data_IF_230249092805
#
_entry.id   IF_230249092805
#
_cell.length_a   1.000
_cell.length_b   1.000
_cell.length_c   1.000
_cell.angle_alpha   90.00
_cell.angle_beta   90.00
_cell.angle_gamma   90.00
#
_symmetry.space_group_name_H-M   'P 1'
#
loop_
_entity.id
_entity.type
_entity.pdbx_description
1 polymer ?
#
# COMPACT_ATOMS: atom_id res chain seq x y z
N UNK A 1 24.85 18.25 3.53
CA UNK A 1 25.09 17.37 4.43
C UNK A 1 26.46 18.48 5.48
N UNK A 2 26.52 18.59 6.81
CA UNK A 2 27.45 19.06 7.70
C UNK A 2 28.94 18.37 7.13
N UNK A 3 29.77 19.05 7.18
CA UNK A 3 31.19 19.13 6.73
C UNK A 3 32.17 18.93 7.84
N UNK A 4 33.29 17.56 7.48
CA UNK A 4 33.39 17.50 8.71
C UNK A 4 34.81 18.51 9.25
N UNK A 5 34.47 18.98 10.22
CA UNK A 5 34.87 19.85 10.83
C UNK A 5 34.52 21.19 11.15
N UNK A 6 32.98 21.56 10.40
CA UNK A 6 31.77 22.40 10.57
C UNK A 6 30.67 22.49 11.28
N UNK A 7 30.96 20.97 12.43
CA UNK A 7 30.08 21.49 13.04
C UNK A 7 29.69 22.58 14.08
N UNK A 8 30.88 22.90 14.74
CA UNK A 8 30.98 24.20 15.46
C UNK A 8 30.24 25.58 14.95
N UNK A 9 30.34 25.47 13.68
CA UNK A 9 29.71 26.34 12.69
C UNK A 9 27.96 26.14 12.57
N UNK A 10 27.49 25.53 12.84
CA UNK A 10 26.12 24.87 12.14
C UNK A 10 24.76 26.05 13.44
N UNK A 11 24.32 26.63 12.54
CA UNK A 11 22.97 27.06 13.45
C UNK A 11 21.96 26.89 13.15
N UNK A 12 20.79 27.05 13.78
CA UNK A 12 19.33 26.83 13.42
C UNK A 12 18.86 28.01 12.36
N UNK A 13 17.72 28.06 11.95
CA UNK A 13 17.06 29.79 11.43
C UNK A 13 16.51 30.26 12.76
N UNK A 14 17.02 29.98 13.75
CA UNK A 14 16.18 30.91 15.08
C UNK A 14 17.59 31.63 15.28
N UNK A 15 18.63 31.10 15.35
CA UNK A 15 20.15 31.53 15.54
C UNK A 15 20.50 32.48 14.09
N UNK A 16 20.40 31.72 13.29
CA UNK A 16 20.54 32.66 12.00
C UNK A 16 19.52 33.58 11.86
N UNK A 17 18.37 33.74 12.50
CA UNK A 17 17.43 35.44 12.41
C UNK A 17 18.35 35.89 13.35
N UNK A 18 18.39 35.43 14.42
CA UNK A 18 18.91 36.64 16.07
C UNK A 18 20.14 37.11 14.90
N UNK A 19 21.43 36.37 14.37
CA UNK A 19 22.37 37.06 14.11
C UNK A 19 22.48 37.88 12.92
N UNK A 20 21.43 37.59 11.90
CA UNK A 20 21.21 38.24 10.60
C UNK A 20 20.81 39.38 11.24
N UNK A 21 19.41 39.64 12.26
CA UNK A 21 18.88 40.80 12.15
C UNK A 21 19.65 42.26 12.77
N UNK A 22 20.47 41.37 13.49
CA UNK A 22 21.38 42.54 14.41
C UNK A 22 21.96 43.95 12.65
N UNK A 23 22.40 42.78 11.53
CA UNK A 23 23.09 43.07 10.28
C UNK A 23 22.36 43.48 9.28
N UNK A 24 21.19 43.65 9.79
CA UNK A 24 19.97 43.82 8.77
C UNK A 24 19.30 44.77 8.97
N UNK A 25 19.42 44.85 10.50
CA UNK A 25 18.32 46.18 11.01
C UNK A 25 17.22 45.66 10.95
N UNK A 26 16.82 44.69 11.71
CA UNK A 26 15.31 44.02 11.19
C UNK A 26 15.45 43.53 12.80
N UNK A 27 13.85 42.89 13.01
CA UNK A 27 13.40 41.94 14.24
C UNK A 27 13.79 40.66 13.88
N UNK A 28 14.06 39.89 14.77
CA UNK A 28 14.10 38.42 14.54
C UNK A 28 13.09 37.43 13.72
N UNK A 29 12.08 37.95 14.46
CA UNK A 29 10.56 37.78 14.06
C UNK A 29 10.37 38.18 12.35
N UNK A 30 10.67 39.19 12.11
CA UNK A 30 10.38 39.85 10.86
C UNK A 30 11.63 39.32 9.59
N UNK A 31 12.64 39.09 10.35
CA UNK A 31 13.39 37.97 9.47
C UNK A 31 12.75 36.60 9.01
N UNK A 32 12.48 35.85 9.95
CA UNK A 32 11.78 34.67 9.42
C UNK A 32 10.41 35.29 8.85
N UNK A 33 9.47 35.58 9.70
CA UNK A 33 8.13 36.06 7.95
C UNK A 33 8.87 36.24 6.82
N UNK A 34 9.25 37.28 6.74
CA UNK A 34 10.00 37.52 5.14
C UNK A 34 11.04 36.52 4.52
N UNK A 35 11.23 35.70 5.08
CA UNK A 35 11.92 34.39 4.54
C UNK A 35 13.35 34.97 4.12
N UNK A 36 14.05 35.67 4.62
CA UNK A 36 15.36 36.68 4.16
C UNK A 36 16.96 35.45 3.60
N UNK A 37 16.56 34.41 4.37
CA UNK A 37 17.17 33.37 4.25
C UNK A 37 17.12 32.96 3.09
N UNK A 38 15.79 33.04 2.17
CA UNK A 38 15.42 32.57 0.69
C UNK A 38 16.14 33.67 -0.67
N UNK A 39 16.76 35.12 0.14
CA UNK A 39 17.06 35.52 -0.86
C UNK A 39 18.24 35.28 -1.88
N UNK A 40 18.31 35.98 -3.02
CA UNK A 40 19.15 35.23 -3.76
C UNK A 40 20.63 35.66 -3.41
N UNK A 41 21.49 34.37 -3.39
CA UNK A 41 23.01 35.08 -3.25
C UNK A 41 23.14 34.58 -1.65
N UNK A 42 22.14 34.10 -1.00
CA UNK A 42 22.35 33.69 0.31
C UNK A 42 22.99 32.48 0.29
N UNK A 43 23.24 31.88 1.28
CA UNK A 43 23.79 30.29 1.46
C UNK A 43 23.01 29.53 1.73
N UNK A 44 23.04 28.49 0.62
CA UNK A 44 22.00 27.47 1.21
C UNK A 44 22.41 26.77 2.18
N UNK A 45 21.17 26.00 2.44
CA UNK A 45 20.85 25.35 4.16
C UNK A 45 22.10 23.98 3.53
N UNK A 46 22.64 23.64 4.90
CA UNK A 46 23.99 22.68 4.76
C UNK A 46 23.52 21.06 4.94
N UNK A 47 22.01 21.14 4.75
CA UNK A 47 21.07 19.74 5.49
C UNK A 47 20.52 19.46 4.14
N UNK A 48 19.40 18.02 3.77
CA UNK A 48 19.79 17.61 2.64
C UNK A 48 17.78 18.67 2.28
N UNK A 49 17.57 18.75 1.14
CA UNK A 49 16.61 19.58 0.45
C UNK A 49 15.43 18.96 1.14
N UNK A 50 14.50 19.97 1.74
CA UNK A 50 13.50 19.04 1.95
C UNK A 50 13.13 18.80 3.39
N UNK A 51 14.47 19.17 4.25
CA UNK A 51 14.61 18.66 5.71
C UNK A 51 14.01 19.21 6.65
N UNK A 52 13.54 18.85 7.47
CA UNK A 52 12.16 19.68 8.15
C UNK A 52 12.26 20.36 9.16
N UNK A 53 13.81 20.41 9.86
CA UNK A 53 14.71 21.30 10.22
C UNK A 53 15.84 21.87 9.39
N UNK A 54 15.91 23.48 9.07
CA UNK A 54 16.67 24.00 8.23
C UNK A 54 18.04 24.31 9.14
N UNK A 55 19.44 24.05 8.39
CA UNK A 55 21.02 24.25 8.91
C UNK A 55 21.47 24.98 8.56
N UNK A 56 22.25 25.98 8.90
CA UNK A 56 22.97 26.59 8.30
C UNK A 56 24.42 27.07 8.54
N UNK A 57 25.35 27.02 7.65
CA UNK A 57 26.91 27.05 8.54
C UNK A 57 26.81 29.21 8.41
N UNK A 58 26.85 28.76 9.76
CA UNK A 58 27.46 30.09 10.40
C UNK A 58 28.36 31.18 10.62
N UNK A 59 29.78 30.78 9.47
CA UNK A 59 30.81 31.64 8.96
C UNK A 59 29.84 31.63 7.60
N UNK A 60 29.60 30.95 6.36
CA UNK A 60 29.22 31.61 4.86
C UNK A 60 27.92 32.17 5.59
N UNK A 61 26.88 32.14 6.01
CA UNK A 61 25.59 33.53 6.69
C UNK A 61 26.67 34.72 7.24
N UNK A 62 27.31 34.71 8.19
CA UNK A 62 27.85 36.00 8.47
C UNK A 62 28.74 36.99 7.17
N UNK A 63 29.26 35.80 5.92
CA UNK A 63 30.25 36.54 5.34
C UNK A 63 29.29 37.46 4.13
N UNK A 64 28.01 36.64 4.21
CA UNK A 64 27.01 37.39 3.30
C UNK A 64 26.29 38.01 3.76
N UNK A 65 26.22 38.42 4.97
CA UNK A 65 25.38 39.38 5.64
C UNK A 65 26.30 40.97 6.00
N UNK A 66 27.81 40.60 6.32
CA UNK A 66 28.82 41.24 5.89
C UNK A 66 29.05 41.85 4.55
N UNK A 67 28.80 41.95 3.73
CA UNK A 67 29.08 41.82 2.20
C UNK A 67 30.53 41.22 2.17
N UNK A 68 30.92 40.62 2.35
CA UNK A 68 32.31 39.67 1.82
C UNK A 68 32.32 38.19 1.39
N UNK A 69 33.03 38.00 0.47
CA UNK A 69 32.97 37.02 0.56
C UNK A 69 32.51 35.45 0.68
N UNK A 70 31.46 34.64 0.29
CA UNK A 70 31.33 33.75 0.88
C UNK A 70 32.59 32.48 1.04
N UNK A 71 32.70 32.16 1.99
CA UNK A 71 33.64 30.97 1.83
C UNK A 71 33.22 29.57 2.03
N UNK A 72 33.92 29.18 0.22
CA UNK A 72 33.46 28.14 0.11
C UNK A 72 33.66 26.72 1.51
N UNK A 73 32.56 25.90 1.30
CA UNK A 73 32.60 24.72 2.03
C UNK A 73 33.60 23.87 1.37
N UNK A 74 33.89 22.62 2.09
CA UNK A 74 34.73 21.91 1.51
C UNK A 74 34.14 20.92 0.86
N UNK A 75 34.90 20.64 -0.45
CA UNK A 75 34.20 19.53 -1.89
C UNK A 75 34.35 18.22 -1.72
N UNK A 76 35.25 17.75 -1.08
CA UNK A 76 35.44 16.95 -0.99
C UNK A 76 35.12 15.87 0.03
N UNK A 77 34.81 14.78 0.10
CA UNK A 77 33.86 14.15 0.77
C UNK A 77 34.78 13.35 1.61
N UNK A 78 34.32 13.42 3.22
CA UNK A 78 35.41 12.94 4.32
C UNK A 78 34.63 12.04 5.33
N UNK A 79 34.49 10.87 5.64
CA UNK A 79 34.60 9.94 6.44
C UNK A 79 33.92 10.42 7.61
N UNK A 80 33.73 11.46 8.13
CA UNK A 80 33.37 12.64 9.47
C UNK A 80 32.16 13.29 8.91
N UNK A 81 32.70 13.24 8.14
CA UNK A 81 31.41 14.18 7.64
C UNK A 81 29.59 13.44 7.89
N UNK A 82 29.36 14.16 8.26
CA UNK A 82 27.43 14.10 9.18
C UNK A 82 26.31 13.97 8.15
N UNK A 83 25.70 12.63 7.83
CA UNK A 83 24.97 12.42 6.81
C UNK A 83 23.34 12.56 7.79
N UNK A 84 22.48 13.56 7.08
CA UNK A 84 20.97 13.74 7.51
C UNK A 84 20.25 12.25 7.07
N UNK A 85 19.29 12.38 7.62
CA UNK A 85 18.27 11.16 7.32
C UNK A 85 18.25 10.61 5.86
N UNK A 86 18.19 12.24 4.90
CA UNK A 86 17.79 11.57 3.41
C UNK A 86 19.56 11.38 3.23
N UNK A 87 20.45 11.92 3.20
CA UNK A 87 21.65 12.25 2.94
C UNK A 87 22.24 10.16 3.12
N UNK A 88 22.26 9.91 4.39
CA UNK A 88 22.32 8.56 4.74
C UNK A 88 21.60 7.40 3.43
N UNK A 89 20.41 8.13 3.00
CA UNK A 89 19.13 7.07 2.88
C UNK A 89 19.98 7.22 1.29
N UNK A 90 20.24 8.49 0.61
CA UNK A 90 20.75 8.47 -0.30
C UNK A 90 22.28 8.02 -0.47
N UNK A 91 23.33 7.79 0.39
CA UNK A 91 24.50 7.21 0.14
C UNK A 91 24.07 5.35 0.14
N UNK A 92 22.58 5.20 0.50
CA UNK A 92 22.80 3.57 1.27
C UNK A 92 21.86 3.17 -0.34
N UNK A 93 21.81 4.45 -1.27
CA UNK A 93 20.55 4.08 -2.26
C UNK A 93 19.24 3.38 -1.52
N UNK A 94 18.38 3.84 -0.64
CA UNK A 94 17.31 3.19 -0.34
C UNK A 94 16.68 4.49 -0.04
N UNK A 95 15.50 4.19 -0.17
CA UNK A 95 14.07 5.02 0.43
C UNK A 95 14.27 5.86 1.93
N UNK A 96 14.33 6.95 2.58
CA UNK A 96 14.14 7.54 3.47
C UNK A 96 13.47 6.76 5.26
N UNK A 97 12.32 5.81 4.50
CA UNK A 97 11.86 5.40 4.93
C UNK A 97 12.25 3.68 5.47
N UNK A 98 12.99 3.56 4.86
CA UNK A 98 13.88 2.23 5.06
C UNK A 98 14.96 2.68 5.58
N UNK A 99 15.78 3.99 5.75
CA UNK A 99 16.77 4.41 6.38
C UNK A 99 15.84 4.37 7.91
N UNK A 100 14.87 4.96 8.28
CA UNK A 100 14.25 5.22 9.73
C UNK A 100 14.20 3.36 10.17
N UNK A 101 14.29 2.50 9.93
CA UNK A 101 14.44 1.14 10.29
C UNK A 101 16.00 0.62 10.12
N UNK A 102 16.95 0.89 9.89
CA UNK A 102 18.52 0.93 9.20
C UNK A 102 19.32 1.65 10.61
N UNK A 103 18.49 2.84 10.66
CA UNK A 103 19.31 3.64 11.97
C UNK A 103 19.37 3.16 13.32
N UNK A 104 18.60 1.89 13.57
CA UNK A 104 18.01 1.32 14.72
C UNK A 104 18.80 -0.42 15.30
N UNK A 105 19.59 -0.24 13.53
CA UNK A 105 20.68 -1.67 13.59
C UNK A 105 22.20 -1.12 15.01
N UNK A 106 22.42 -2.87 15.27
CA UNK A 106 23.24 -2.34 15.88
C UNK A 106 24.42 -1.60 15.41
N UNK A 107 24.91 -1.95 14.72
CA UNK A 107 26.19 -1.07 13.30
C UNK A 107 25.97 0.30 12.99
N UNK A 108 24.70 0.87 13.49
CA UNK A 108 24.29 2.48 12.70
C UNK A 108 24.35 3.03 14.44
N UNK A 109 23.54 2.52 15.03
CA UNK A 109 22.88 3.62 15.95
C UNK A 109 23.89 3.88 17.04
N UNK A 110 25.12 3.29 17.69
CA UNK A 110 25.57 3.94 18.80
C UNK A 110 26.57 5.35 18.14
N UNK A 111 26.61 5.18 16.82
CA UNK A 111 27.27 6.21 15.64
C UNK A 111 26.26 7.31 15.71
N UNK A 112 25.07 7.63 15.74
CA UNK A 112 24.29 8.83 15.86
C UNK A 112 24.41 10.20 16.59
N UNK A 113 25.05 10.90 16.22
CA UNK A 113 24.92 12.27 16.78
C UNK A 113 23.89 12.95 16.07
N UNK A 114 23.55 13.99 17.29
CA UNK A 114 22.66 15.27 17.61
C UNK A 114 23.09 16.35 17.39
N UNK A 115 22.89 17.11 16.40
CA UNK A 115 23.09 18.35 15.84
C UNK A 115 21.97 19.31 16.02
N UNK A 116 21.87 20.05 16.52
CA UNK A 116 20.95 20.68 16.58
C UNK A 116 19.49 20.76 16.13
N UNK A 117 19.70 19.26 17.16
CA UNK A 117 17.81 18.99 17.19
C UNK A 117 17.44 17.91 16.21
N UNK A 118 18.55 17.82 14.74
CA UNK A 118 19.18 16.93 14.26
C UNK A 118 19.89 15.70 14.50
N UNK A 119 19.15 14.50 13.74
CA UNK A 119 19.81 13.39 14.08
C UNK A 119 21.15 13.34 12.61
N UNK A 120 21.94 12.76 12.67
CA UNK A 120 22.93 12.94 11.85
C UNK A 120 23.63 11.11 11.81
N UNK A 121 24.63 10.43 10.74
CA UNK A 121 25.73 9.77 11.07
C UNK A 121 26.48 10.09 10.29
N UNK A 122 27.47 9.70 10.79
CA UNK A 122 28.93 9.56 9.90
C UNK A 122 28.94 8.81 8.95
N UNK A 123 29.35 9.63 7.86
CA UNK A 123 29.62 8.77 6.48
C UNK A 123 30.47 7.56 6.62
N UNK A 124 31.32 7.24 7.38
CA UNK A 124 32.07 5.67 7.19
C UNK A 124 31.31 5.53 7.78
N UNK A 125 30.58 5.70 8.90
CA UNK A 125 29.69 4.05 9.20
C UNK A 125 28.65 4.11 8.32
N UNK A 126 27.79 4.76 7.53
CA UNK A 126 26.71 4.60 6.61
C UNK A 126 28.24 3.52 5.33
N UNK A 127 29.07 3.76 5.38
CA UNK A 127 29.49 3.68 4.18
C UNK A 127 30.29 1.80 4.45
N UNK A 128 30.46 2.05 5.62
CA UNK A 128 31.01 0.70 6.40
C UNK A 128 29.99 -0.55 6.66
N UNK A 129 28.53 -0.25 6.65
CA UNK A 129 27.47 -0.83 6.81
C UNK A 129 26.96 -1.10 5.27
N UNK A 130 27.01 -0.52 4.21
CA UNK A 130 27.20 -0.63 3.04
C UNK A 130 27.84 -1.52 2.38
N UNK A 131 28.58 -1.36 2.79
CA UNK A 131 30.24 -2.36 2.26
C UNK A 131 29.72 -3.92 2.94
N UNK A 132 29.29 -3.93 4.46
CA UNK A 132 29.21 -4.65 5.09
C UNK A 132 28.10 -5.64 4.32
N UNK A 133 26.86 -4.86 3.60
CA UNK A 133 25.72 -5.66 2.68
C UNK A 133 26.08 -5.92 1.61
N UNK A 134 27.20 -5.41 0.98
CA UNK A 134 27.38 -5.73 -0.06
C UNK A 134 28.86 -7.21 0.15
N UNK A 135 29.43 -7.25 1.05
CA UNK A 135 30.17 -8.40 1.19
C UNK A 135 29.58 -9.69 1.24
N UNK A 136 28.61 -9.69 1.64
CA UNK A 136 27.61 -11.09 1.75
C UNK A 136 27.40 -11.45 0.51
N UNK A 137 27.40 -13.12 0.58
CA UNK A 137 26.94 -13.97 -0.50
C UNK A 137 26.24 -13.14 -1.96
N UNK A 138 26.91 -12.94 -2.62
CA UNK A 138 26.23 -11.87 -3.78
C UNK A 138 24.83 -12.43 -4.04
N UNK A 139 24.06 -11.17 -4.67
CA UNK A 139 22.70 -11.61 -5.54
C UNK A 139 21.96 -12.33 -4.74
N UNK A 140 21.80 -12.45 -3.37
CA UNK A 140 20.55 -12.86 -2.81
C UNK A 140 20.16 -11.51 -2.27
N UNK A 141 18.38 -11.80 -3.34
CA UNK A 141 17.41 -10.56 -3.51
C UNK A 141 17.05 -10.01 -1.65
N UNK A 142 16.66 -9.24 -1.82
CA UNK A 142 16.17 -8.45 -0.50
C UNK A 142 15.72 -9.93 0.04
N UNK A 143 15.36 -9.58 1.48
CA UNK A 143 15.75 -10.82 2.67
C UNK A 143 14.11 -10.87 2.34
N UNK A 144 14.06 -12.03 1.63
CA UNK A 144 12.87 -12.32 1.40
C UNK A 144 13.17 -13.38 2.69
N UNK A 145 12.03 -13.83 3.73
CA UNK A 145 11.72 -14.84 4.19
C UNK A 145 12.89 -16.02 4.18
N UNK A 146 13.57 -16.34 5.00
CA UNK A 146 14.62 -17.43 4.98
C UNK A 146 14.65 -18.41 4.74
N UNK A 147 15.15 -19.21 3.35
CA UNK A 147 15.40 -20.28 2.65
C UNK A 147 14.39 -21.75 3.69
N UNK A 148 13.91 -21.92 3.70
CA UNK A 148 13.31 -23.42 4.49
C UNK A 148 11.97 -22.94 5.93
N UNK A 149 11.55 -21.11 5.99
CA UNK A 149 10.76 -20.75 6.99
C UNK A 149 9.54 -21.10 5.95
N UNK A 150 8.78 -21.99 5.41
CA UNK A 150 7.65 -22.47 5.12
C UNK A 150 6.36 -21.57 6.01
N UNK A 151 5.41 -21.36 5.57
CA UNK A 151 4.39 -21.70 6.33
C UNK A 151 4.33 -22.87 6.99
N UNK A 152 4.22 -23.15 8.14
CA UNK A 152 4.18 -24.67 8.52
C UNK A 152 2.84 -25.20 8.09
N UNK A 153 2.02 -24.92 7.47
CA UNK A 153 0.53 -25.16 6.47
C UNK A 153 1.17 -24.88 5.00
N UNK A 154 0.62 -25.19 3.92
CA UNK A 154 0.75 -25.40 2.76
C UNK A 154 -0.37 -24.00 2.58
N UNK A 155 -0.22 -23.04 1.81
CA UNK A 155 -1.01 -21.87 1.39
C UNK A 155 -2.46 -22.12 1.51
N UNK A 156 -2.78 -23.09 0.66
CA UNK A 156 -3.88 -23.04 0.43
C UNK A 156 -4.73 -24.26 1.57
N UNK A 157 -4.30 -24.63 2.42
CA UNK A 157 -4.69 -25.79 3.63
C UNK A 157 -4.50 -24.62 5.03
N UNK A 158 -4.38 -23.37 4.37
CA UNK A 158 -4.06 -22.07 5.76
C UNK A 158 -5.87 -21.50 6.42
N UNK A 159 -7.05 -22.01 5.23
CA UNK A 159 -8.38 -21.86 5.68
C UNK A 159 -8.55 -22.70 6.47
N UNK A 160 -8.36 -24.11 6.03
CA UNK A 160 -9.00 -25.63 6.69
C UNK A 160 -7.93 -25.22 8.18
N UNK A 161 -7.20 -25.10 8.60
CA UNK A 161 -5.87 -25.30 9.48
C UNK A 161 -6.65 -23.86 10.64
N UNK A 162 -6.78 -22.95 9.96
CA UNK A 162 -7.55 -22.10 11.00
C UNK A 162 -8.62 -22.49 11.22
N UNK A 163 -9.80 -22.96 10.53
CA UNK A 163 -11.09 -23.43 10.81
C UNK A 163 -11.51 -24.57 11.72
N UNK A 164 -10.17 -25.38 11.54
CA UNK A 164 -10.41 -26.53 13.15
C UNK A 164 -10.14 -25.79 14.46
N UNK A 165 -9.07 -24.83 14.55
CA UNK A 165 -8.70 -24.01 15.52
C UNK A 165 -10.06 -23.15 15.96
N UNK A 166 -10.90 -22.66 15.13
CA UNK A 166 -11.80 -22.14 15.62
C UNK A 166 -12.88 -22.54 15.84
N UNK A 167 -13.19 -24.11 15.44
CA UNK A 167 -13.97 -24.85 15.79
C UNK A 167 -13.65 -25.44 17.12
N UNK A 168 -12.79 -25.73 17.28
CA UNK A 168 -12.14 -25.86 18.67
C UNK A 168 -12.41 -24.88 19.78
N UNK A 169 -12.19 -23.90 19.41
CA UNK A 169 -12.58 -22.60 20.52
C UNK A 169 -12.80 -21.47 19.21
N UNK A 170 -14.16 -21.11 19.41
CA UNK A 170 -14.68 -19.85 18.70
C UNK A 170 -13.66 -18.52 19.15
N UNK A 171 -13.16 -18.73 20.35
CA UNK A 171 -12.65 -17.63 21.16
C UNK A 171 -10.93 -17.31 20.64
N UNK A 172 -10.70 -18.20 20.21
CA UNK A 172 -8.80 -18.36 19.62
C UNK A 172 -8.83 -17.02 18.84
N UNK A 173 -8.23 -16.74 19.72
CA UNK A 173 -7.13 -15.28 19.56
C UNK A 173 -5.78 -15.52 18.48
N UNK A 174 -5.96 -14.32 17.28
CA UNK A 174 -4.67 -14.16 16.50
C UNK A 174 -3.37 -14.63 16.93
N UNK A 175 -3.32 -14.40 18.17
CA UNK A 175 -1.62 -14.92 18.74
C UNK A 175 -1.76 -16.36 18.80
N UNK A 176 -2.64 -17.21 19.53
CA UNK A 176 -3.07 -18.65 19.92
C UNK A 176 -2.45 -19.09 18.09
N UNK A 177 -2.90 -18.55 17.32
CA UNK A 177 -3.22 -19.26 16.04
C UNK A 177 -2.06 -18.81 15.05
N UNK A 178 -1.41 -18.00 15.33
CA UNK A 178 0.37 -17.47 14.72
C UNK A 178 1.16 -18.33 15.58
N UNK A 179 1.48 -18.45 16.77
CA UNK A 179 2.04 -19.42 17.74
C UNK A 179 1.77 -20.68 17.05
N UNK A 180 0.58 -21.48 16.75
CA UNK A 180 0.52 -22.33 16.38
C UNK A 180 0.87 -23.41 15.01
N UNK A 181 0.42 -22.18 14.19
CA UNK A 181 0.72 -22.29 12.50
C UNK A 181 2.22 -21.72 12.13
N UNK A 182 2.49 -20.92 12.51
CA UNK A 182 3.76 -20.04 12.34
C UNK A 182 3.63 -19.26 11.63
N UNK A 183 2.08 -18.69 11.45
CA UNK A 183 0.97 -17.60 10.03
C UNK A 183 1.98 -16.19 10.66
N UNK A 184 2.02 -15.53 9.70
CA UNK A 184 1.92 -14.33 9.93
C UNK A 184 0.59 -13.46 10.45
N UNK A 185 0.34 -12.26 11.16
CA UNK A 185 -0.76 -11.80 11.65
C UNK A 185 -1.62 -11.07 10.85
N UNK A 186 -1.11 -11.08 9.66
CA UNK A 186 -2.11 -10.30 8.61
C UNK A 186 -2.56 -11.57 7.86
N UNK A 187 -2.25 -12.29 7.87
CA UNK A 187 -2.88 -13.70 7.26
C UNK A 187 -3.56 -14.10 7.98
N UNK A 188 -3.33 -14.06 9.33
CA UNK A 188 -3.76 -14.87 10.62
C UNK A 188 -5.07 -14.02 10.89
N UNK A 189 -5.31 -12.66 10.97
CA UNK A 189 -6.31 -11.86 11.44
C UNK A 189 -7.69 -11.93 10.04
N UNK A 190 -6.90 -11.46 8.78
CA UNK A 190 -7.73 -11.83 7.94
C UNK A 190 -8.82 -13.00 7.37
N UNK A 191 -7.85 -14.30 7.56
CA UNK A 191 -8.39 -15.50 7.48
C UNK A 191 -9.48 -15.59 8.59
N UNK A 192 -9.42 -15.47 9.69
CA UNK A 192 -10.18 -15.81 10.97
C UNK A 192 -11.31 -14.59 10.67
N UNK A 193 -11.22 -13.68 10.41
CA UNK A 193 -12.14 -12.32 10.34
C UNK A 193 -13.00 -13.01 8.81
N UNK A 194 -12.44 -13.24 7.70
CA UNK A 194 -13.31 -14.32 6.80
C UNK A 194 -14.08 -15.44 7.52
N UNK A 195 -13.23 -16.67 7.85
CA UNK A 195 -14.18 -17.78 8.38
C UNK A 195 -15.47 -17.10 9.73
N UNK A 196 -15.21 -16.63 10.29
CA UNK A 196 -16.05 -16.09 11.22
C UNK A 196 -17.27 -15.53 10.57
N UNK A 197 -17.18 -15.08 9.41
CA UNK A 197 -18.25 -14.37 8.46
C UNK A 197 -18.93 -15.35 7.59
N UNK A 198 -18.11 -16.43 7.37
CA UNK A 198 -18.99 -17.55 6.18
C UNK A 198 -19.88 -17.96 7.90
N UNK A 199 -19.16 -19.05 8.74
CA UNK A 199 -19.84 -19.54 9.88
C UNK A 199 -21.38 -18.71 10.31
N UNK A 200 -21.20 -17.33 10.38
CA UNK A 200 -22.47 -16.22 10.15
C UNK A 200 -23.37 -16.53 9.33
N UNK A 201 -22.65 -16.60 7.96
CA UNK A 201 -23.66 -16.61 6.91
C UNK A 201 -24.17 -17.93 6.73
N UNK A 202 -23.47 -19.08 7.26
CA UNK A 202 -24.22 -20.43 7.22
C UNK A 202 -25.33 -20.63 8.33
N UNK A 203 -25.24 -20.09 9.32
CA UNK A 203 -25.82 -20.02 10.65
C UNK A 203 -27.58 -19.18 9.94
N UNK A 204 -27.46 -17.67 9.42
CA UNK A 204 -28.34 -17.41 8.89
C UNK A 204 -29.28 -18.24 7.42
N UNK A 205 -28.15 -18.79 6.89
CA UNK A 205 -28.78 -19.19 5.92
C UNK A 205 -29.75 -20.71 6.43
N UNK A 206 -29.56 -21.28 7.52
CA UNK A 206 -29.95 -22.48 8.03
C UNK A 206 -31.09 -21.88 9.32
N UNK A 207 -30.82 -20.61 9.55
CA UNK A 207 -32.45 -20.21 10.12
C UNK A 207 -32.16 -18.66 10.26
N UNK A 208 -33.31 -18.15 9.09
CA UNK A 208 -33.40 -17.20 8.36
C UNK A 208 -33.63 -16.13 9.38
N UNK A 209 -34.65 -16.46 10.45
CA UNK A 209 -35.02 -15.16 11.63
C UNK A 209 -33.85 -15.32 12.40
N UNK A 210 -32.64 -15.24 12.41
CA UNK A 210 -31.71 -14.87 13.61
C UNK A 210 -31.22 -13.83 12.83
N UNK A 211 -30.70 -12.57 13.61
CA UNK A 211 -29.71 -11.28 13.56
C UNK A 211 -28.30 -11.68 12.88
N UNK A 212 -27.38 -11.39 12.32
CA UNK A 212 -26.31 -11.41 12.56
C UNK A 212 -25.68 -11.50 13.57
N UNK A 213 -25.96 -10.55 14.55
CA UNK A 213 -25.28 -10.18 16.08
C UNK A 213 -25.59 -11.37 16.69
N UNK A 214 -27.15 -12.11 16.94
CA UNK A 214 -27.37 -13.13 17.30
C UNK A 214 -26.99 -14.47 17.22
N UNK A 215 -26.29 -14.64 15.76
CA UNK A 215 -25.63 -15.52 15.23
C UNK A 215 -24.34 -15.93 15.86
N UNK A 216 -23.80 -14.44 15.63
CA UNK A 216 -22.00 -14.29 15.82
C UNK A 216 -22.10 -14.60 17.79
N UNK A 217 -23.29 -14.34 18.51
CA UNK A 217 -23.32 -14.53 19.80
C UNK A 217 -23.47 -16.35 20.28
N UNK A 218 -24.23 -16.87 19.54
CA UNK A 218 -24.49 -18.14 19.01
C UNK A 218 -23.31 -18.81 18.66
N UNK A 219 -23.10 -18.46 17.71
CA UNK A 219 -21.53 -19.44 17.61
C UNK A 219 -20.26 -19.35 18.79
N UNK A 220 -20.65 -18.24 19.91
CA UNK A 220 -19.90 -17.98 21.05
C UNK A 220 -18.36 -16.78 20.69
N UNK A 221 -18.19 -16.33 19.28
CA UNK A 221 -17.61 -15.47 19.09
C UNK A 221 -17.74 -14.14 19.74
N UNK A 222 -16.21 -13.72 20.51
CA UNK A 222 -16.41 -12.56 21.30
C UNK A 222 -16.72 -11.39 20.72
N UNK A 223 -17.20 -10.84 21.74
CA UNK A 223 -17.55 -9.15 21.43
C UNK A 223 -17.06 -8.51 20.47
N UNK A 224 -15.80 -8.29 20.86
CA UNK A 224 -14.60 -8.16 19.99
C UNK A 224 -14.42 -7.96 18.96
N UNK A 225 -14.90 -9.26 18.60
CA UNK A 225 -14.94 -9.16 16.80
C UNK A 225 -16.17 -9.39 16.01
N UNK A 226 -16.89 -9.37 16.95
CA UNK A 226 -18.41 -8.91 15.99
C UNK A 226 -18.75 -8.28 14.97
N UNK A 227 -17.88 -6.69 15.25
CA UNK A 227 -18.13 -5.75 13.82
C UNK A 227 -17.37 -6.60 12.89
N UNK A 228 -16.42 -6.93 12.77
CA UNK A 228 -15.54 -7.22 11.80
C UNK A 228 -16.28 -8.75 11.02
N UNK A 229 -16.37 -9.66 11.81
CA UNK A 229 -17.13 -10.67 12.08
C UNK A 229 -18.24 -10.84 10.94
N UNK A 230 -19.42 -10.14 11.33
CA UNK A 230 -20.91 -9.65 10.96
C UNK A 230 -20.47 -8.69 9.49
N UNK A 231 -19.39 -7.81 9.39
CA UNK A 231 -19.54 -7.14 8.05
C UNK A 231 -18.87 -8.29 6.72
N UNK A 232 -18.16 -9.12 7.14
CA UNK A 232 -17.96 -9.91 6.49
C UNK A 232 -19.21 -10.98 5.92
N UNK A 233 -19.59 -11.52 6.83
CA UNK A 233 -21.42 -11.68 6.78
C UNK A 233 -22.16 -11.65 5.98
N UNK A 234 -22.39 -10.40 6.28
CA UNK A 234 -23.16 -9.70 5.00
C UNK A 234 -22.77 -9.49 3.55
N UNK A 235 -21.09 -9.36 3.79
CA UNK A 235 -20.65 -9.49 2.22
C UNK A 235 -20.66 -10.89 1.70
N UNK A 236 -20.71 -11.89 2.84
CA UNK A 236 -20.80 -13.11 1.88
C UNK A 236 -22.12 -14.00 1.28
N UNK A 237 -23.16 -12.96 2.47
CA UNK A 237 -24.46 -13.21 2.34
C UNK A 237 -25.04 -13.08 0.93
N UNK A 238 -24.45 -11.48 0.84
CA UNK A 238 -24.68 -10.36 -0.85
C UNK A 238 -23.63 -11.64 -1.70
N UNK A 239 -22.96 -12.18 -1.78
CA UNK A 239 -21.99 -13.23 -2.80
C UNK A 239 -23.23 -14.27 -2.91
N UNK A 240 -23.45 -14.73 -2.17
CA UNK A 240 -24.40 -15.72 -2.25
C UNK A 240 -25.24 -15.53 -3.00
N UNK A 241 -26.33 -14.40 -2.77
CA UNK A 241 -27.50 -14.03 -3.79
C UNK A 241 -27.22 -13.45 -4.62
N UNK A 242 -25.99 -13.37 -4.93
CA UNK A 242 -25.88 -12.80 -6.58
C UNK A 242 -25.27 -13.97 -7.70
N UNK A 243 -24.86 -15.13 -6.94
CA UNK A 243 -24.42 -15.64 -7.65
C UNK A 243 -25.21 -16.75 -8.32
N UNK A 244 -26.45 -16.81 -8.12
CA UNK A 244 -27.56 -17.55 -9.02
C UNK A 244 -27.85 -16.49 -10.57
N UNK A 245 -27.66 -15.34 -9.74
CA UNK A 245 -27.98 -14.19 -10.89
C UNK A 245 -26.79 -14.74 -11.77
N UNK A 246 -25.77 -14.09 -11.33
CA UNK A 246 -24.53 -14.44 -12.16
C UNK A 246 -23.77 -16.02 -13.18
N UNK A 247 -24.31 -16.53 -12.32
CA UNK A 247 -25.13 -18.21 -12.94
C UNK A 247 -25.45 -17.90 -14.29
N UNK A 248 -26.57 -17.33 -14.37
CA UNK A 248 -27.74 -17.33 -15.36
C UNK A 248 -26.95 -17.09 -16.81
N UNK A 249 -26.26 -15.63 -15.92
CA UNK A 249 -25.68 -14.73 -17.50
C UNK A 249 -24.69 -15.39 -17.80
N UNK A 250 -23.62 -16.21 -17.31
CA UNK A 250 -22.93 -17.17 -17.81
C UNK A 250 -23.57 -18.27 -18.61
N UNK A 251 -24.09 -18.94 -18.39
CA UNK A 251 -24.95 -19.68 -19.52
C UNK A 251 -26.01 -19.52 -20.38
N UNK A 252 -26.24 -18.16 -20.19
CA UNK A 252 -26.99 -17.67 -21.38
C UNK A 252 -25.90 -16.98 -22.23
N UNK A 253 -24.79 -16.69 -21.97
CA UNK A 253 -23.47 -16.31 -23.24
C UNK A 253 -22.72 -17.32 -23.69
N UNK A 254 -22.66 -19.02 -22.60
CA UNK A 254 -22.66 -19.86 -23.01
C UNK A 254 -23.32 -20.41 -24.37
N UNK A 255 -24.65 -20.35 -24.11
CA UNK A 255 -26.18 -20.88 -25.01
C UNK A 255 -26.01 -20.07 -26.26
N UNK A 256 -24.97 -18.73 -25.94
CA UNK A 256 -25.35 -17.74 -27.12
C UNK A 256 -23.42 -18.12 -28.05
N UNK A 257 -23.03 -18.94 -27.56
CA UNK A 257 -21.69 -19.44 -28.11
C UNK A 257 -20.24 -18.49 -28.17
N UNK A 258 -20.52 -17.38 -27.02
CA UNK A 258 -19.46 -15.87 -26.20
C UNK A 258 -19.12 -16.50 -25.31
N UNK A 259 -18.99 -17.19 -24.08
CA UNK A 259 -18.19 -18.11 -23.25
C UNK A 259 -18.55 -19.79 -23.55
N UNK A 260 -17.12 -20.49 -22.77
CA UNK A 260 -17.47 -21.64 -22.49
C UNK A 260 -18.38 -21.48 -21.40
N UNK A 261 -18.72 -23.15 -20.93
CA UNK A 261 -19.59 -23.38 -19.60
C UNK A 261 -18.66 -23.03 -18.71
N UNK A 262 -18.91 -22.04 -17.95
CA UNK A 262 -17.83 -21.91 -16.74
C UNK A 262 -18.82 -21.59 -15.43
N UNK A 263 -18.38 -22.78 -14.25
CA UNK A 263 -18.73 -22.07 -12.66
C UNK A 263 -18.48 -21.10 -11.98
N UNK A 264 -19.23 -20.19 -11.82
CA UNK A 264 -19.16 -18.85 -11.71
C UNK A 264 -18.79 -18.60 -10.08
N UNK A 265 -17.44 -17.98 -9.88
CA UNK A 265 -17.20 -17.81 -8.09
C UNK A 265 -16.91 -16.18 -8.59
N UNK A 266 -17.45 -15.64 -7.41
CA UNK A 266 -17.61 -14.13 -7.02
C UNK A 266 -16.94 -14.05 -5.94
N UNK A 267 -16.30 -12.96 -5.91
CA UNK A 267 -14.62 -12.62 -5.49
C UNK A 267 -15.09 -11.59 -4.42
N UNK A 268 -14.36 -10.89 -3.32
CA UNK A 268 -14.48 -10.59 -2.15
C UNK A 268 -13.10 -9.17 -2.96
N UNK A 269 -13.84 -7.89 -3.14
CA UNK A 269 -12.93 -7.20 -3.18
C UNK A 269 -12.46 -6.31 -2.04
N UNK A 270 -11.83 -4.87 -2.25
CA UNK A 270 -11.59 -3.89 -0.56
C UNK A 270 -13.00 -3.52 -0.51
N UNK A 271 -13.27 -2.85 0.72
CA UNK A 271 -14.35 -1.66 1.18
C UNK A 271 -15.26 -3.10 1.06
N UNK A 272 -15.18 -4.65 1.51
CA UNK A 272 -16.49 -5.10 1.30
C UNK A 272 -17.47 -5.37 0.19
N UNK A 273 -16.92 -5.25 -0.71
CA UNK A 273 -17.52 -5.20 -2.03
C UNK A 273 -17.31 -6.81 -2.98
N UNK A 274 -18.25 -7.02 -3.81
CA UNK A 274 -17.90 -8.08 -4.32
C UNK A 274 -18.01 -8.00 -6.19
N UNK A 275 -17.23 -9.01 -6.55
CA UNK A 275 -17.36 -9.28 -8.12
C UNK A 275 -17.12 -10.31 -8.65
N UNK A 276 -17.78 -10.75 -9.71
CA UNK A 276 -17.50 -11.85 -10.61
C UNK A 276 -16.71 -11.70 -12.12
N UNK A 277 -16.08 -12.22 -12.58
CA UNK A 277 -15.50 -12.48 -13.91
C UNK A 277 -15.90 -13.72 -14.47
N UNK A 278 -16.31 -13.17 -16.17
CA UNK A 278 -16.03 -14.23 -16.94
C UNK A 278 -15.82 -14.28 -17.79
N UNK A 279 -15.01 -15.42 -18.24
CA UNK A 279 -13.80 -15.14 -19.40
C UNK A 279 -14.99 -15.55 -20.66
N UNK A 280 -15.04 -14.86 -21.76
CA UNK A 280 -15.52 -14.64 -23.17
C UNK A 280 -14.60 -15.89 -24.10
N UNK A 281 -15.20 -15.81 -24.96
CA UNK A 281 -14.34 -16.29 -26.23
C UNK A 281 -13.36 -15.99 -27.14
N UNK A 282 -12.93 -16.35 -27.89
CA UNK A 282 -11.55 -15.82 -28.42
C UNK A 282 -12.66 -15.18 -29.94
N UNK A 283 -13.80 -15.12 -30.44
CA UNK A 283 -14.39 -14.12 -31.17
C UNK A 283 -15.45 -13.10 -30.60
N UNK A 284 -15.51 -12.93 -29.15
CA UNK A 284 -16.18 -11.74 -28.49
C UNK A 284 -15.30 -10.53 -28.37
N UNK A 285 -16.11 -9.51 -28.03
CA UNK A 285 -16.01 -7.96 -28.17
C UNK A 285 -14.60 -7.71 -27.00
N UNK A 286 -14.86 -8.28 -25.95
CA UNK A 286 -13.71 -8.14 -25.50
C UNK A 286 -13.43 -9.38 -24.49
N UNK A 287 -11.86 -9.52 -24.13
CA UNK A 287 -11.73 -11.07 -23.26
C UNK A 287 -12.47 -11.58 -22.22
N UNK A 288 -13.09 -10.11 -21.39
CA UNK A 288 -13.54 -11.09 -20.28
C UNK A 288 -14.79 -10.01 -19.70
N UNK A 289 -15.80 -10.21 -18.83
CA UNK A 289 -16.56 -9.25 -18.30
C UNK A 289 -16.50 -9.78 -17.01
N UNK A 290 -16.61 -8.60 -16.25
CA UNK A 290 -16.79 -7.98 -14.79
C UNK A 290 -18.10 -7.58 -14.21
N UNK A 291 -18.39 -8.13 -13.95
CA UNK A 291 -19.63 -7.78 -12.63
C UNK A 291 -19.06 -6.88 -11.29
N UNK A 292 -19.46 -5.71 -11.26
CA UNK A 292 -18.91 -5.26 -10.02
C UNK A 292 -20.56 -4.75 -9.15
N UNK A 293 -20.69 -5.40 -7.96
CA UNK A 293 -21.98 -4.89 -7.00
C UNK A 293 -22.28 -3.14 -7.58
N UNK A 294 -21.29 -2.22 -7.40
CA UNK A 294 -21.43 -0.86 -7.47
C UNK A 294 -21.95 -0.25 -8.34
N UNK A 295 -20.81 -0.89 -9.85
CA UNK A 295 -21.09 -0.19 -11.71
C UNK A 295 -21.52 -1.31 -12.26
N UNK A 296 -22.37 -2.61 -11.90
CA UNK A 296 -22.78 -3.50 -12.55
C UNK A 296 -21.61 -4.43 -13.76
N UNK A 297 -22.16 -4.45 -14.85
CA UNK A 297 -20.94 -5.37 -16.25
C UNK A 297 -20.10 -4.13 -16.87
N UNK A 298 -19.20 -4.49 -16.75
CA UNK A 298 -17.90 -3.94 -17.61
C UNK A 298 -17.31 -5.20 -18.46
N UNK A 299 -16.75 -4.53 -19.85
CA UNK A 299 -15.90 -5.51 -20.43
C UNK A 299 -14.45 -5.48 -19.31
N UNK A 300 -13.46 -6.26 -19.70
CA UNK A 300 -12.29 -6.26 -18.95
C UNK A 300 -11.03 -6.93 -20.22
N UNK A 301 -10.00 -6.36 -20.15
CA UNK A 301 -8.76 -5.86 -21.26
C UNK A 301 -7.76 -7.50 -20.75
N UNK A 302 -8.33 -8.35 -19.92
CA UNK A 302 -7.36 -9.34 -19.61
C UNK A 302 -8.10 -10.46 -19.54
N UNK A 303 -7.85 -12.15 -20.21
CA UNK A 303 -8.73 -13.37 -19.59
C UNK A 303 -8.01 -13.69 -18.33
N UNK A 304 -6.65 -13.77 -18.44
CA UNK A 304 -5.74 -14.05 -16.75
C UNK A 304 -6.21 -13.46 -15.99
N UNK A 305 -6.04 -12.18 -15.86
CA UNK A 305 -6.97 -11.18 -14.50
C UNK A 305 -7.53 -10.31 -14.79
N UNK A 306 -9.30 -10.73 -15.44
CA UNK A 306 -9.94 -9.67 -15.45
C UNK A 306 -10.36 -9.09 -14.36
N UNK A 307 -10.36 -9.61 -12.83
CA UNK A 307 -10.27 -8.78 -11.89
C UNK A 307 -9.18 -8.02 -11.24
N UNK A 308 -8.73 -6.83 -11.48
CA UNK A 308 -7.25 -6.17 -10.80
C UNK A 308 -7.68 -6.33 -9.32
N UNK A 309 -6.51 -6.75 -8.87
CA UNK A 309 -5.93 -7.02 -7.33
C UNK A 309 -6.35 -5.94 -6.78
N UNK A 310 -7.54 -5.58 -5.87
CA UNK A 310 -7.49 -4.73 -4.29
C UNK A 310 -7.51 -3.45 -4.79
N UNK A 311 -8.27 -3.02 -5.91
CA UNK A 311 -7.68 -0.98 -6.12
C UNK A 311 -9.82 -1.26 -5.60
N UNK A 312 -10.00 -0.10 -4.68
CA UNK A 312 -10.95 0.26 -4.59
C UNK A 312 -11.62 0.65 -5.44
N UNK A 313 -11.16 1.24 -6.65
CA UNK A 313 -11.74 1.71 -7.89
C UNK A 313 -12.47 0.56 -8.95
N UNK A 314 -13.09 0.81 -9.76
CA UNK A 314 -13.87 0.49 -10.24
C UNK A 314 -13.27 -0.69 -11.85
N UNK A 315 -13.65 -1.54 -12.04
CA UNK A 315 -12.42 -2.00 -13.63
C UNK A 315 -12.65 -1.66 -14.34
N UNK A 316 -11.37 -1.27 -14.99
CA UNK A 316 -11.07 -0.52 -15.99
C UNK A 316 -11.69 -0.44 -17.39
N UNK A 317 -13.09 -0.98 -17.46
CA UNK A 317 -13.75 -1.71 -18.82
C UNK A 317 -14.66 -0.43 -19.12
N UNK A 318 -15.02 -0.49 -20.44
CA UNK A 318 -16.35 0.14 -20.45
C UNK A 318 -17.88 -0.53 -20.10
N UNK A 319 -18.79 0.46 -19.88
CA UNK A 319 -19.92 -0.57 -18.86
C UNK A 319 -20.53 -1.08 -20.22
N UNK A 320 -21.02 -1.75 -20.01
CA UNK A 320 -22.32 -3.03 -21.12
C UNK A 320 -23.57 -2.56 -20.73
N UNK A 321 -24.46 -2.08 -21.80
CA UNK A 321 -25.67 -1.65 -21.58
C UNK A 321 -26.13 -0.33 -21.81
N UNK A 322 -27.42 0.14 -22.00
CA UNK A 322 -27.69 1.47 -22.27
C UNK A 322 -27.68 1.81 -20.35
N UNK A 323 -27.57 2.97 -20.37
CA UNK A 323 -27.05 3.69 -19.00
C UNK A 323 -28.03 4.10 -18.24
N UNK A 324 -28.53 3.47 -17.63
CA UNK A 324 -29.80 3.08 -16.46
C UNK A 324 -29.32 3.09 -15.25
N UNK A 325 -28.02 2.36 -14.87
CA UNK A 325 -27.07 1.97 -13.77
C UNK A 325 -28.29 1.12 -12.78
N UNK A 326 -28.42 0.07 -13.56
CA UNK A 326 -28.94 -0.85 -12.52
C UNK A 326 -28.06 -2.14 -12.68
N UNK A 327 -27.63 -2.66 -11.55
CA UNK A 327 -26.34 -3.34 -11.61
C UNK A 327 -26.76 -4.81 -11.65
N UNK A 328 -28.19 -5.23 -12.29
CA UNK A 328 -28.23 -6.57 -13.00
C UNK A 328 -29.51 -6.04 -13.58
N UNK A 329 -29.02 -6.03 -15.07
CA UNK A 329 -29.72 -5.93 -16.09
C UNK A 329 -30.17 -7.57 -16.28
N UNK A 330 -31.51 -7.80 -17.25
CA UNK A 330 -31.64 -9.31 -17.62
C UNK A 330 -30.79 -10.13 -18.16
N UNK A 331 -30.65 -11.12 -18.70
CA UNK A 331 -29.76 -11.51 -19.34
C UNK A 331 -29.96 -11.16 -20.69
N UNK A 332 -31.07 -11.43 -20.97
CA UNK A 332 -31.34 -10.89 -22.55
C UNK A 332 -30.74 -9.56 -22.76
N UNK A 333 -30.90 -8.74 -22.10
CA UNK A 333 -30.72 -7.41 -22.14
C UNK A 333 -28.71 -7.29 -22.31
N UNK A 334 -28.37 -8.09 -21.42
CA UNK A 334 -26.62 -7.91 -21.64
C UNK A 334 -26.39 -8.87 -22.79
N UNK A 335 -27.05 -9.72 -22.88
CA UNK A 335 -26.45 -10.69 -24.37
C UNK A 335 -27.01 -9.64 -25.67
N UNK A 336 -27.85 -8.97 -25.73
CA UNK A 336 -28.02 -7.85 -26.92
C UNK A 336 -27.21 -6.60 -27.05
N UNK A 337 -26.65 -5.95 -25.50
CA UNK A 337 -25.82 -5.08 -25.51
C UNK A 337 -24.39 -5.55 -26.06
N UNK A 338 -24.00 -6.90 -26.22
CA UNK A 338 -22.65 -7.60 -26.48
C UNK A 338 -22.95 -7.69 -28.03
N UNK A 339 -23.95 -8.41 -28.26
CA UNK A 339 -23.50 -9.04 -29.95
C UNK A 339 -23.66 -7.71 -30.39
N UNK A 340 -24.30 -6.32 -30.16
CA UNK A 340 -24.36 -5.13 -30.78
C UNK A 340 -23.01 -4.77 -30.71
N UNK A 341 -21.87 -4.92 -30.13
CA UNK A 341 -20.80 -4.98 -29.93
C UNK A 341 -20.08 -5.37 -31.36
N UNK A 342 -19.95 -6.21 -31.02
CA UNK A 342 -19.19 -7.32 -32.03
C UNK A 342 -19.32 -7.15 -33.82
N UNK A 343 -20.98 -6.90 -33.67
CA UNK A 343 -21.33 -6.45 -34.64
C UNK A 343 -20.49 -5.07 -35.85
N UNK A 344 -20.27 -4.37 -34.57
CA UNK A 344 -19.33 -3.23 -34.82
C UNK A 344 -17.99 -3.12 -35.21
N UNK A 345 -17.39 -3.71 -34.45
CA UNK A 345 -15.91 -4.16 -34.11
C UNK A 345 -15.99 -5.22 -35.37
N UNK A 346 -16.38 -5.51 -35.97
CA UNK A 346 -16.48 -6.72 -37.36
C UNK A 346 -16.75 -5.65 -38.16
N UNK A 347 -17.36 -4.38 -38.16
CA UNK A 347 -17.91 -3.57 -39.72
C UNK A 347 -16.22 -2.80 -39.59
N UNK A 348 -16.33 -2.28 -38.13
CA UNK A 348 -14.45 -1.00 -38.42
C UNK A 348 -13.05 -1.91 -38.97
N UNK A 349 -13.62 -3.21 -39.00
CA UNK A 349 -12.50 -4.42 -39.27
C UNK A 349 -12.41 -4.85 -40.85
N UNK A 350 -13.38 -4.30 -41.22
CA UNK A 350 -14.30 -4.36 -42.90
C UNK A 350 -13.82 -3.56 -43.45
N UNK A 351 -13.82 -1.99 -42.91
CA UNK A 351 -13.39 -0.66 -43.66
C UNK A 351 -11.85 -0.04 -43.85
N UNK A 352 -10.88 -1.04 -43.27
CA UNK A 352 -9.99 -1.00 -43.07
C UNK A 352 -8.50 -2.22 -43.86
#
# INVERSE_FOLDING_TARGET
>A
MIRAGRVSFVQTRDELAETASVAVGTRPSMFVKHKRYTAAGHPPPINSPGARVLLWDSEQTAAYYAGTPVPPLPTEDDGEDLLDRNEAAALLEVSAKSWDTYKHTPEITPHLVKVKGVEHCPRRIVTAYRSARQAGPGDAAKPGRPHGSGDMVPRDEIPREIGALLEEDPAVTSKTVMTELGLSYVTVTRTLARLRGEHIADLITSQPDLTPQDAARQLGYPTAVHRTAIAHAQTEIRARAARPYIQEIADTLAGAGLAEHQDVTVTHLADDHIAAALVLSHGAPAPALVWDERSGWRTATSRRHPIRRNTGQPPQGEPIGDSDGAPRPAPAQLLAALTARTDRTDEATRQN
#
